data_IF_576645674901
#
_entry.id   IF_576645674901
#
_cell.length_a   1.000
_cell.length_b   1.000
_cell.length_c   1.000
_cell.angle_alpha   90.00
_cell.angle_beta   90.00
_cell.angle_gamma   90.00
#
_symmetry.space_group_name_H-M   'P 1'
#
loop_
_entity.id
_entity.type
_entity.pdbx_description
1 polymer ?
#
# COMPACT_ATOMS: atom_id res chain seq x y z
N UNK A 1 39.26 14.07 -5.88
CA UNK A 1 40.31 13.54 -4.36
C UNK A 1 39.13 13.84 -3.37
N UNK A 2 38.58 15.22 -3.44
CA UNK A 2 37.88 15.69 -2.34
C UNK A 2 36.01 14.92 -2.67
N UNK A 3 35.71 14.77 -4.31
CA UNK A 3 34.17 14.10 -3.94
C UNK A 3 34.36 12.74 -3.50
N UNK A 4 35.43 11.90 -4.15
CA UNK A 4 35.64 10.89 -3.46
C UNK A 4 35.99 10.41 -1.97
N UNK A 5 36.77 11.51 -1.26
CA UNK A 5 36.75 11.22 0.31
C UNK A 5 35.33 11.83 0.71
N UNK A 6 34.29 12.63 0.18
CA UNK A 6 33.21 12.99 0.55
C UNK A 6 32.71 11.39 0.33
N UNK A 7 32.26 10.91 -1.08
CA UNK A 7 31.57 9.98 -1.23
C UNK A 7 32.09 8.56 -0.07
N UNK A 8 33.12 8.59 0.42
CA UNK A 8 33.51 7.63 1.49
C UNK A 8 33.06 7.80 2.91
N UNK A 9 33.05 9.22 3.04
CA UNK A 9 32.40 9.81 5.08
C UNK A 9 30.78 9.58 4.26
N UNK A 10 30.28 9.76 3.23
CA UNK A 10 28.98 9.60 3.37
C UNK A 10 28.74 8.22 3.54
N UNK A 11 29.09 6.88 2.85
CA UNK A 11 28.80 5.21 2.76
C UNK A 11 29.67 5.12 4.17
N UNK A 12 30.63 5.74 4.92
CA UNK A 12 30.66 5.35 5.92
C UNK A 12 29.99 5.66 7.36
N UNK A 13 29.49 6.69 7.26
CA UNK A 13 28.38 7.53 7.55
C UNK A 13 26.93 6.57 7.48
N UNK A 14 26.51 6.21 6.34
CA UNK A 14 26.04 5.46 6.17
C UNK A 14 25.84 3.80 6.86
N UNK A 15 27.21 3.73 6.95
CA UNK A 15 27.41 2.55 7.38
C UNK A 15 27.40 2.24 8.98
N UNK A 16 27.82 3.42 9.82
CA UNK A 16 27.90 3.78 10.99
C UNK A 16 26.51 3.81 11.77
N UNK A 17 25.16 4.68 11.23
CA UNK A 17 24.28 4.77 11.15
C UNK A 17 23.30 3.15 11.27
N UNK A 18 23.73 2.81 10.22
CA UNK A 18 23.29 1.35 10.25
C UNK A 18 23.11 0.23 11.20
N UNK A 19 24.58 0.51 12.04
CA UNK A 19 24.50 0.06 13.40
C UNK A 19 24.07 1.08 14.87
N UNK A 20 24.05 2.04 14.73
CA UNK A 20 23.40 3.09 15.39
C UNK A 20 22.78 4.29 15.36
N UNK A 21 21.80 4.10 13.90
CA UNK A 21 20.76 4.76 13.86
C UNK A 21 19.00 4.24 14.39
N UNK A 22 18.08 4.98 14.54
CA UNK A 22 16.82 4.40 15.26
C UNK A 22 16.75 3.37 14.64
N UNK A 23 15.78 2.94 15.75
CA UNK A 23 15.24 1.37 15.57
C UNK A 23 13.73 1.73 15.41
N UNK A 24 12.95 1.72 14.72
CA UNK A 24 11.39 1.52 14.23
C UNK A 24 10.70 0.34 14.45
N UNK A 25 9.34 0.72 14.75
CA UNK A 25 8.93 -0.70 14.56
C UNK A 25 8.29 -0.55 13.38
N UNK A 26 8.05 -1.86 12.76
CA UNK A 26 6.97 -2.18 11.44
C UNK A 26 5.94 -1.25 11.38
N UNK A 27 5.18 -0.88 12.15
CA UNK A 27 3.99 0.03 12.13
C UNK A 27 4.60 1.51 11.21
N UNK A 28 5.86 2.12 12.20
CA UNK A 28 6.18 3.41 11.66
C UNK A 28 6.85 3.37 10.74
N UNK A 29 7.45 1.98 10.48
CA UNK A 29 8.69 1.65 9.26
C UNK A 29 7.41 1.99 7.72
N UNK A 30 5.97 1.50 8.07
CA UNK A 30 5.16 1.08 6.89
C UNK A 30 4.46 2.51 6.50
N UNK A 31 4.45 3.29 7.45
CA UNK A 31 4.14 4.88 7.72
C UNK A 31 5.17 5.66 6.87
N UNK A 32 5.96 5.99 7.51
CA UNK A 32 7.06 6.51 6.60
C UNK A 32 7.16 6.37 4.88
N UNK A 33 6.96 4.49 5.02
CA UNK A 33 7.28 4.61 3.38
C UNK A 33 5.94 5.36 2.96
N UNK A 34 4.84 5.05 3.35
CA UNK A 34 3.70 5.21 2.63
C UNK A 34 3.66 6.99 2.61
N UNK A 35 4.09 7.46 3.77
CA UNK A 35 3.99 9.08 3.36
C UNK A 35 5.36 9.54 2.12
N UNK A 36 6.35 8.90 2.68
CA UNK A 36 7.53 8.98 1.37
C UNK A 36 6.78 8.74 -0.38
N UNK A 37 6.06 7.64 -0.31
CA UNK A 37 5.68 6.93 -1.59
C UNK A 37 4.74 8.09 -1.76
N UNK A 38 3.73 8.79 -1.37
CA UNK A 38 2.84 9.76 -1.61
C UNK A 38 3.33 11.21 -1.60
N UNK A 39 4.42 11.53 -1.59
CA UNK A 39 5.23 12.58 -1.60
C UNK A 39 5.52 13.09 -2.65
N UNK A 40 4.74 14.46 -3.64
CA UNK A 40 4.76 14.71 -5.13
C UNK A 40 6.60 14.99 -5.22
N UNK A 41 6.96 14.89 -4.09
CA UNK A 41 8.62 15.02 -4.63
C UNK A 41 9.29 14.19 -4.01
N UNK A 42 9.73 12.75 -4.08
CA UNK A 42 10.00 12.05 -3.21
C UNK A 42 11.75 12.23 -3.15
N UNK A 43 11.86 12.76 -2.17
CA UNK A 43 13.78 12.98 -1.70
C UNK A 43 14.48 11.41 -1.71
N UNK A 44 15.47 12.15 -2.61
CA UNK A 44 16.89 11.36 -1.71
C UNK A 44 17.01 11.20 -0.20
N UNK A 45 16.61 11.88 -0.27
CA UNK A 45 17.34 12.05 1.75
C UNK A 45 16.27 11.05 2.47
N UNK A 46 15.53 11.56 2.65
CA UNK A 46 14.53 10.88 3.10
C UNK A 46 14.07 9.41 3.05
N UNK A 47 14.09 8.76 1.74
CA UNK A 47 14.26 7.58 1.09
C UNK A 47 15.26 6.90 1.78
N UNK A 48 17.22 7.62 2.37
CA UNK A 48 17.84 7.00 2.50
C UNK A 48 17.68 6.84 4.39
N UNK A 49 17.02 8.07 4.72
CA UNK A 49 16.51 7.57 5.93
C UNK A 49 15.82 6.35 6.30
N UNK A 50 15.17 6.40 5.61
CA UNK A 50 13.76 5.25 5.89
C UNK A 50 14.61 3.66 5.27
N UNK A 51 15.65 3.66 4.74
CA UNK A 51 16.77 2.64 4.33
C UNK A 51 17.42 2.22 6.05
N UNK A 52 17.96 3.05 6.05
CA UNK A 52 18.98 3.06 7.15
C UNK A 52 18.05 2.71 8.59
N UNK A 53 17.04 3.34 8.84
CA UNK A 53 16.10 3.12 10.14
C UNK A 53 15.47 1.73 9.81
N UNK A 54 14.79 1.54 8.71
CA UNK A 54 14.79 0.35 7.96
C UNK A 54 15.23 -0.90 8.22
N UNK A 55 16.25 -0.73 7.65
CA UNK A 55 17.84 -2.10 7.84
C UNK A 55 18.33 -2.32 9.34
N UNK A 56 18.41 -1.11 9.91
CA UNK A 56 18.64 -1.24 11.35
C UNK A 56 18.09 -2.22 11.77
N UNK A 57 16.63 -2.09 11.74
CA UNK A 57 15.31 -2.28 12.56
C UNK A 57 15.49 -4.13 12.29
N UNK A 58 15.35 -4.67 11.23
CA UNK A 58 15.78 -5.89 11.27
C UNK A 58 16.54 -6.93 12.03
N UNK A 59 15.85 -7.94 12.20
CA UNK A 59 16.70 -9.13 12.95
C UNK A 59 17.53 -9.81 11.90
N UNK A 60 18.27 -10.33 12.25
CA UNK A 60 19.26 -11.32 11.73
C UNK A 60 20.41 -11.67 12.90
N UNK A 61 20.05 -13.49 12.55
CA UNK A 61 20.57 -14.33 13.67
C UNK A 61 21.99 -14.62 13.20
N UNK A 62 22.63 -13.69 12.16
CA UNK A 62 24.35 -13.73 12.27
C UNK A 62 24.90 -12.79 13.13
N UNK A 63 23.80 -12.03 14.01
CA UNK A 63 24.05 -11.37 15.36
C UNK A 63 24.67 -12.40 16.64
N UNK A 64 24.50 -14.06 16.39
CA UNK A 64 24.69 -14.81 16.92
C UNK A 64 26.69 -15.02 17.34
N UNK A 65 26.92 -14.58 15.65
CA UNK A 65 28.16 -14.95 15.87
C UNK A 65 29.38 -13.89 15.87
N UNK A 66 28.40 -12.87 16.68
CA UNK A 66 29.05 -11.49 16.95
C UNK A 66 29.53 -12.01 18.49
N UNK A 67 29.25 -12.94 19.33
CA UNK A 67 29.18 -13.24 20.74
C UNK A 67 30.51 -14.50 20.62
N UNK A 68 30.63 -15.08 19.66
CA UNK A 68 31.64 -16.22 19.31
C UNK A 68 33.28 -15.20 19.11
N UNK A 69 33.11 -14.07 17.92
CA UNK A 69 34.35 -13.25 17.71
C UNK A 69 34.51 -12.62 19.12
N UNK A 70 33.43 -12.11 20.13
CA UNK A 70 33.59 -11.34 21.24
C UNK A 70 34.70 -12.48 22.27
N UNK A 71 34.40 -13.43 22.27
CA UNK A 71 34.53 -14.57 23.10
C UNK A 71 35.96 -14.86 22.64
N UNK A 72 36.49 -14.86 21.66
CA UNK A 72 37.77 -15.15 20.69
C UNK A 72 38.54 -14.11 21.08
N UNK A 73 38.34 -13.08 20.88
CA UNK A 73 38.96 -11.97 21.38
C UNK A 73 39.52 -11.75 22.83
N UNK A 74 38.27 -12.09 23.27
CA UNK A 74 38.70 -12.02 24.87
C UNK A 74 40.17 -13.17 25.07
N UNK A 75 40.01 -14.32 25.03
CA UNK A 75 40.23 -15.72 24.52
C UNK A 75 41.83 -15.04 24.00
N UNK A 76 42.11 -14.36 23.23
CA UNK A 76 43.47 -14.16 23.15
C UNK A 76 44.23 -13.46 23.34
N UNK A 77 43.35 -12.50 24.22
CA UNK A 77 43.93 -10.81 25.10
C UNK A 77 44.40 -11.74 26.51
N UNK A 78 43.43 -12.63 26.75
CA UNK A 78 44.27 -12.87 27.95
C UNK A 78 45.29 -13.92 27.93
N UNK A 79 45.39 -14.97 26.94
CA UNK A 79 46.33 -15.60 26.11
C UNK A 79 47.73 -14.76 26.20
N UNK A 80 47.74 -13.78 25.23
CA UNK A 80 48.58 -12.67 25.16
C UNK A 80 49.22 -11.81 25.77
N UNK A 81 48.51 -11.60 26.95
CA UNK A 81 49.00 -11.27 28.53
C UNK A 81 49.68 -12.56 29.36
N UNK A 82 49.53 -13.53 29.56
CA UNK A 82 50.15 -14.45 29.99
C UNK A 82 51.31 -15.30 29.45
N UNK A 83 51.48 -15.51 28.24
CA UNK A 83 52.88 -15.75 27.98
C UNK A 83 53.45 -14.56 26.98
N UNK A 84 54.36 -15.09 26.97
CA UNK A 84 55.34 -14.15 25.75
C UNK A 84 55.67 -14.75 24.52
N UNK A 85 54.76 -14.51 23.71
CA UNK A 85 54.70 -14.88 22.37
C UNK A 85 55.58 -13.75 21.30
N UNK A 86 55.94 -14.50 20.47
CA UNK A 86 56.61 -13.55 19.97
C UNK A 86 55.39 -12.71 18.93
N UNK A 87 55.86 -11.21 18.86
CA UNK A 87 55.19 -10.09 18.13
C UNK A 87 54.76 -10.16 17.06
N UNK A 88 54.95 -11.29 16.06
CA UNK A 88 54.47 -11.59 14.91
C UNK A 88 53.54 -12.67 15.36
N UNK A 89 53.03 -13.46 16.19
CA UNK A 89 51.91 -14.17 16.35
C UNK A 89 51.06 -13.32 16.90
N UNK A 90 51.17 -12.39 17.68
CA UNK A 90 50.19 -11.32 18.37
C UNK A 90 49.73 -10.72 16.52
N UNK A 91 50.11 -9.94 16.29
CA UNK A 91 49.96 -9.24 14.37
C UNK A 91 49.19 -9.83 14.08
N UNK A 92 49.33 -11.18 13.58
CA UNK A 92 48.86 -12.49 12.84
C UNK A 92 47.31 -12.56 13.60
N UNK A 93 46.93 -12.66 15.13
CA UNK A 93 46.32 -12.88 15.35
C UNK A 93 45.16 -11.83 15.41
N UNK A 94 45.57 -10.53 15.80
CA UNK A 94 45.01 -9.27 15.55
C UNK A 94 44.51 -9.24 14.05
N UNK A 95 45.43 -9.16 13.38
CA UNK A 95 44.67 -9.65 11.40
C UNK A 95 43.19 -10.41 11.42
N UNK A 96 43.43 -11.71 12.19
CA UNK A 96 42.46 -12.60 12.13
C UNK A 96 41.04 -12.45 12.42
N UNK A 97 41.22 -11.68 14.04
CA UNK A 97 40.49 -11.15 14.60
C UNK A 97 39.64 -10.36 13.50
N UNK A 98 40.18 -9.18 13.88
CA UNK A 98 39.81 -7.98 12.70
C UNK A 98 38.94 -8.64 11.33
N UNK A 99 40.10 -9.38 10.37
CA UNK A 99 39.28 -9.91 9.72
C UNK A 99 37.63 -10.27 9.51
N UNK A 100 37.82 -11.85 10.70
CA UNK A 100 36.82 -12.02 11.11
C UNK A 100 35.33 -11.12 11.29
N UNK A 101 36.13 -10.29 12.58
CA UNK A 101 35.09 -9.18 12.81
C UNK A 101 34.21 -7.81 11.53
N UNK A 102 35.14 -7.86 10.31
CA UNK A 102 34.96 -7.20 9.27
C UNK A 102 34.12 -7.84 8.48
N UNK A 103 33.76 -9.20 8.10
CA UNK A 103 33.14 -9.93 7.32
C UNK A 103 32.15 -10.31 8.01
N UNK A 104 31.86 -10.12 9.60
CA UNK A 104 30.60 -10.88 10.24
C UNK A 104 30.10 -9.31 10.06
N UNK A 105 30.15 -8.17 10.64
CA UNK A 105 29.99 -6.76 10.31
C UNK A 105 29.28 -6.46 8.79
N UNK A 106 29.99 -7.24 7.78
CA UNK A 106 29.48 -6.75 6.29
C UNK A 106 28.19 -8.13 6.15
N UNK A 107 28.27 -9.36 6.43
CA UNK A 107 27.24 -10.08 6.53
C UNK A 107 25.97 -9.80 6.76
N UNK A 108 26.38 -9.11 8.14
CA UNK A 108 24.92 -8.76 9.01
C UNK A 108 24.23 -7.45 8.18
N UNK A 109 25.22 -7.08 7.73
CA UNK A 109 24.40 -5.42 7.00
C UNK A 109 23.82 -6.11 5.75
N UNK A 110 24.30 -6.60 5.07
CA UNK A 110 23.88 -7.85 3.83
C UNK A 110 22.59 -8.54 3.86
N UNK A 111 22.77 -9.05 5.29
CA UNK A 111 21.21 -9.96 5.53
C UNK A 111 20.19 -9.24 6.44
N UNK A 112 20.58 -8.09 6.81
CA UNK A 112 19.71 -7.17 7.61
C UNK A 112 18.86 -6.26 6.20
N UNK A 113 19.63 -6.46 5.30
CA UNK A 113 19.34 -4.88 4.46
C UNK A 113 18.41 -5.63 3.20
N UNK A 114 19.24 -7.07 2.87
CA UNK A 114 18.07 -8.18 2.26
C UNK A 114 16.38 -8.32 3.08
N UNK A 115 16.34 -8.63 4.10
CA UNK A 115 15.21 -8.82 5.03
C UNK A 115 14.25 -7.83 4.60
N UNK A 116 14.73 -6.19 4.96
CA UNK A 116 14.49 -4.97 5.06
C UNK A 116 13.98 -4.31 3.04
N UNK A 117 14.68 -4.91 2.30
CA UNK A 117 14.21 -5.02 1.01
C UNK A 117 12.96 -5.71 0.52
N UNK A 118 12.59 -7.02 1.20
CA UNK A 118 11.68 -8.12 1.15
C UNK A 118 10.76 -7.61 1.62
N UNK A 119 11.04 -6.84 3.16
CA UNK A 119 9.54 -5.80 3.44
C UNK A 119 8.79 -5.33 2.51
N UNK A 120 9.80 -4.20 2.11
CA UNK A 120 9.14 -2.81 1.49
C UNK A 120 8.79 -3.34 0.01
N UNK A 121 9.66 -4.38 -0.65
CA UNK A 121 9.03 -4.93 -2.06
C UNK A 121 7.59 -5.60 -1.52
N UNK A 122 7.16 -6.60 -0.65
CA UNK A 122 6.06 -7.02 -0.19
C UNK A 122 5.34 -5.41 -0.08
N UNK A 123 5.05 -4.40 0.54
CA UNK A 123 4.26 -3.46 0.94
C UNK A 123 4.09 -2.77 -0.26
N UNK A 124 5.24 -3.00 -1.31
CA UNK A 124 5.19 -1.98 -2.56
C UNK A 124 4.18 -3.25 -3.34
N UNK A 125 4.12 -3.99 -3.21
CA UNK A 125 3.53 -5.33 -4.05
C UNK A 125 1.83 -5.13 -3.33
N UNK A 126 1.18 -4.75 -2.19
CA UNK A 126 0.67 -4.69 -1.71
C UNK A 126 -0.50 -4.17 -2.39
N UNK A 127 0.35 -3.03 -3.08
CA UNK A 127 -0.42 -1.35 -3.36
C UNK A 127 -1.30 -1.83 -4.48
N UNK A 128 -0.55 -2.73 -4.98
CA UNK A 128 -1.12 -3.32 -6.27
C UNK A 128 -2.63 -3.33 -6.38
N UNK A 129 -2.82 -4.29 -4.90
CA UNK A 129 -4.33 -4.66 -4.70
C UNK A 129 -5.22 -3.46 -4.83
N UNK A 130 -6.58 -3.83 -5.91
CA UNK A 130 -7.76 -2.97 -6.42
C UNK A 130 -8.37 -2.65 -4.82
N UNK A 131 -8.02 -3.05 -3.57
CA UNK A 131 -8.82 -2.98 -2.61
C UNK A 131 -7.73 -1.42 -2.04
N UNK A 132 -6.63 -1.79 -2.18
CA UNK A 132 -5.52 -0.76 -1.40
C UNK A 132 -6.26 0.75 -2.32
N UNK A 133 -5.93 0.39 -3.44
CA UNK A 133 -6.94 1.57 -4.10
C UNK A 133 -7.44 2.12 -4.01
N UNK A 134 -8.60 1.19 -4.22
CA UNK A 134 -9.88 1.76 -3.46
C UNK A 134 -10.17 2.45 -2.20
N UNK A 135 -9.51 1.83 -1.20
CA UNK A 135 -8.89 2.55 0.16
C UNK A 135 -8.29 3.52 -0.16
N UNK A 136 -6.73 3.75 -0.50
CA UNK A 136 -6.70 5.11 -0.59
C UNK A 136 -7.69 6.46 -1.53
N UNK A 137 -8.48 5.94 -2.59
CA UNK A 137 -8.89 6.49 -3.35
C UNK A 137 -10.09 7.40 -2.55
N UNK A 138 -10.45 6.79 -1.58
CA UNK A 138 -12.00 7.12 -0.66
C UNK A 138 -11.37 7.38 1.00
N UNK A 139 -9.77 7.35 1.02
CA UNK A 139 -9.12 8.33 1.91
C UNK A 139 -8.74 9.72 1.59
N UNK A 140 -8.74 10.04 0.25
CA UNK A 140 -7.80 10.81 -0.41
C UNK A 140 -9.53 12.09 0.11
N UNK A 141 -10.66 11.45 0.06
CA UNK A 141 -11.80 12.39 0.19
C UNK A 141 -11.46 13.44 1.32
N UNK A 142 -11.88 14.14 1.87
CA UNK A 142 -12.06 15.41 2.82
C UNK A 142 -13.10 14.29 3.50
N UNK A 143 -12.38 14.42 5.08
CA UNK A 143 -13.01 13.64 6.07
C UNK A 143 -13.96 14.03 6.93
N UNK A 144 -15.45 13.83 7.14
CA UNK A 144 -16.09 14.60 8.07
C UNK A 144 -17.28 15.31 8.04
N UNK A 145 -17.47 15.66 6.08
CA UNK A 145 -18.74 15.52 5.40
C UNK A 145 -19.72 14.76 5.45
N UNK A 146 -21.11 14.84 5.73
CA UNK A 146 -21.98 14.03 5.23
C UNK A 146 -22.18 13.87 3.74
N UNK A 147 -22.29 12.54 3.80
CA UNK A 147 -22.74 12.16 2.53
C UNK A 147 -24.52 12.85 2.28
N UNK A 148 -23.66 13.29 0.84
CA UNK A 148 -25.77 14.11 0.36
C UNK A 148 -25.86 12.82 -0.20
N UNK A 149 -27.81 12.71 0.98
CA UNK A 149 -28.80 11.82 -0.01
C UNK A 149 -28.97 11.94 -1.11
N UNK A 150 -29.68 11.03 -1.85
CA UNK A 150 -30.21 11.18 -2.79
C UNK A 150 -32.08 11.86 -3.24
N UNK A 151 -32.50 12.08 -3.49
CA UNK A 151 -34.02 12.49 -3.62
C UNK A 151 -35.37 11.13 -3.30
N UNK A 152 -35.73 11.44 -2.91
CA UNK A 152 -36.60 10.22 -2.56
C UNK A 152 -37.73 10.76 -4.08
N UNK A 153 -37.77 10.02 -5.27
CA UNK A 153 -38.04 9.96 -6.58
C UNK A 153 -38.71 8.66 -6.83
N UNK A 154 -38.66 7.51 -5.99
CA UNK A 154 -39.16 6.18 -6.50
C UNK A 154 -38.89 5.99 -8.05
N UNK A 155 -38.12 6.07 -9.11
CA UNK A 155 -38.08 6.58 -10.61
C UNK A 155 -38.63 5.64 -10.94
N UNK A 156 -38.25 4.08 -10.89
CA UNK A 156 -38.44 2.53 -11.11
C UNK A 156 -38.84 1.83 -9.87
N UNK A 157 -39.68 1.72 -9.71
CA UNK A 157 -39.68 1.00 -8.20
C UNK A 157 -40.45 -0.62 -8.85
N UNK A 158 -41.14 -0.48 -9.83
CA UNK A 158 -41.80 -2.01 -10.15
C UNK A 158 -40.85 -2.70 -11.16
N UNK A 159 -39.41 -2.18 -11.41
CA UNK A 159 -38.60 -3.72 -11.94
C UNK A 159 -37.29 -3.93 -11.56
N UNK A 160 -37.12 -5.09 -12.40
CA UNK A 160 -35.65 -5.98 -11.31
C UNK A 160 -34.54 -4.56 -11.31
N UNK A 161 -34.00 -5.05 -10.52
CA UNK A 161 -32.56 -4.20 -10.06
C UNK A 161 -31.51 -4.20 -11.73
N UNK A 162 -31.92 -5.85 -12.52
CA UNK A 162 -30.70 -5.94 -13.29
C UNK A 162 -31.23 -5.31 -14.86
N UNK A 163 -32.41 -4.45 -14.47
CA UNK A 163 -33.31 -4.12 -15.78
C UNK A 163 -32.71 -2.91 -15.64
N UNK A 164 -31.95 -1.70 -14.52
CA UNK A 164 -31.69 -0.80 -14.56
C UNK A 164 -29.87 -0.85 -15.16
N UNK A 165 -29.96 0.13 -15.87
CA UNK A 165 -28.44 0.45 -16.47
C UNK A 165 -28.18 2.18 -15.84
N UNK A 166 -27.06 2.10 -15.23
CA UNK A 166 -26.50 3.67 -15.05
C UNK A 166 -25.43 3.44 -15.90
N UNK A 167 -25.52 4.50 -16.89
CA UNK A 167 -24.54 4.90 -17.99
C UNK A 167 -23.77 5.79 -17.52
N UNK A 168 -22.58 5.64 -17.83
CA UNK A 168 -21.17 6.81 -16.56
C UNK A 168 -20.89 7.55 -18.23
N UNK A 169 -21.11 9.09 -18.37
CA UNK A 169 -20.85 9.03 -20.01
C UNK A 169 -19.86 10.42 -19.58
N UNK A 170 -18.98 10.81 -20.50
CA UNK A 170 -17.69 11.60 -20.16
C UNK A 170 -18.24 13.08 -20.09
N UNK A 171 -17.56 13.62 -19.24
CA UNK A 171 -18.02 14.78 -18.81
C UNK A 171 -16.77 15.76 -19.05
N UNK A 172 -16.61 16.80 -20.28
CA UNK A 172 -15.64 17.39 -20.98
C UNK A 172 -15.23 18.84 -20.31
N UNK A 173 -15.44 18.95 -18.72
CA UNK A 173 -15.12 19.94 -17.81
C UNK A 173 -14.38 19.37 -16.67
N UNK A 174 -14.33 17.89 -16.75
CA UNK A 174 -14.33 17.19 -15.52
C UNK A 174 -14.85 15.64 -15.54
N UNK A 175 -13.44 14.92 -15.39
CA UNK A 175 -13.13 14.07 -15.85
C UNK A 175 -13.64 12.95 -14.42
N UNK A 176 -13.34 13.23 -13.31
CA UNK A 176 -14.03 13.17 -11.95
C UNK A 176 -15.32 12.72 -11.60
N UNK A 177 -16.09 13.92 -12.52
CA UNK A 177 -17.58 13.82 -12.06
C UNK A 177 -17.92 13.72 -13.30
N UNK A 178 -18.26 12.34 -14.36
CA UNK A 178 -18.86 12.04 -15.41
C UNK A 178 -20.49 12.31 -15.10
N UNK A 179 -21.24 12.54 -16.42
CA UNK A 179 -22.52 12.56 -16.41
C UNK A 179 -23.46 11.29 -16.43
N UNK A 180 -24.66 10.96 -15.93
CA UNK A 180 -25.25 9.86 -15.39
C UNK A 180 -26.40 9.85 -16.99
N UNK A 181 -26.58 8.36 -17.34
CA UNK A 181 -27.81 8.51 -17.51
C UNK A 181 -28.73 7.05 -17.95
N UNK A 182 -29.67 7.00 -17.04
CA UNK A 182 -30.25 5.56 -16.96
C UNK A 182 -31.11 4.88 -17.93
N UNK A 183 -30.67 3.68 -18.04
CA UNK A 183 -31.72 3.17 -18.92
C UNK A 183 -32.10 2.02 -18.25
N UNK A 184 -33.61 2.33 -18.72
CA UNK A 184 -34.42 0.80 -17.76
C UNK A 184 -35.18 0.00 -19.29
N UNK A 185 -34.73 -1.27 -19.52
CA UNK A 185 -35.42 -1.69 -20.96
C UNK A 185 -34.66 -0.67 -22.07
N UNK A 186 -35.80 -0.77 -22.70
CA UNK A 186 -35.61 0.59 -23.95
C UNK A 186 -35.86 1.85 -23.55
N UNK A 187 -36.54 2.40 -22.03
CA UNK A 187 -36.24 3.78 -22.00
C UNK A 187 -34.92 3.86 -21.38
N UNK A 188 -34.64 5.16 -22.14
CA UNK A 188 -33.50 6.26 -21.68
C UNK A 188 -33.91 7.37 -21.38
N UNK A 189 -33.52 7.82 -20.11
CA UNK A 189 -33.19 9.10 -19.34
C UNK A 189 -32.08 10.16 -19.45
N UNK A 190 -32.81 11.47 -19.64
CA UNK A 190 -32.10 12.37 -19.66
C UNK A 190 -30.85 12.08 -19.08
N UNK A 191 -29.80 13.36 -19.63
CA UNK A 191 -28.58 13.34 -18.99
C UNK A 191 -28.89 13.77 -17.53
N UNK A 192 -28.10 12.85 -16.83
CA UNK A 192 -28.36 13.76 -15.54
C UNK A 192 -27.28 13.72 -14.78
N UNK A 193 -26.58 14.64 -13.52
CA UNK A 193 -25.95 15.46 -13.16
C UNK A 193 -26.08 14.79 -12.08
N UNK A 194 -24.54 13.99 -11.12
CA UNK A 194 -24.18 12.99 -10.43
C UNK A 194 -24.65 13.05 -8.72
N UNK A 195 -25.34 14.69 -8.82
CA UNK A 195 -26.11 14.70 -7.80
C UNK A 195 -27.84 14.37 -7.64
N UNK A 196 -28.00 14.02 -8.35
CA UNK A 196 -29.41 13.34 -8.34
C UNK A 196 -29.42 12.31 -7.68
N UNK A 197 -27.94 11.44 -7.74
CA UNK A 197 -28.21 10.20 -6.95
C UNK A 197 -27.22 10.20 -5.78
N UNK A 198 -27.14 11.66 -5.48
CA UNK A 198 -26.24 11.81 -4.00
C UNK A 198 -24.59 11.32 -4.24
N UNK A 199 -24.01 11.49 -5.55
CA UNK A 199 -22.76 10.94 -5.57
C UNK A 199 -21.55 12.19 -5.91
N UNK A 200 -22.03 13.51 -4.83
CA UNK A 200 -21.50 14.53 -5.24
C UNK A 200 -21.21 14.92 -3.08
N UNK A 201 -20.40 15.87 -3.31
CA UNK A 201 -19.62 16.67 -1.89
C UNK A 201 -20.97 17.26 -1.65
N UNK A 202 -21.47 17.14 -0.78
CA UNK A 202 -22.63 17.97 -0.05
C UNK A 202 -22.16 19.71 0.07
N UNK A 203 -20.80 20.00 0.65
CA UNK A 203 -20.32 21.27 0.24
C UNK A 203 -20.06 21.61 -0.93
N UNK A 204 -19.78 20.69 -2.04
CA UNK A 204 -19.44 21.18 -3.07
C UNK A 204 -20.01 20.12 -4.28
N UNK A 205 -20.75 20.32 -5.11
CA UNK A 205 -21.45 19.64 -6.10
C UNK A 205 -20.60 18.96 -6.84
N UNK A 206 -19.49 20.11 -7.39
CA UNK A 206 -18.49 19.79 -8.35
C UNK A 206 -17.37 18.74 -8.47
N UNK A 207 -17.31 18.23 -6.61
CA UNK A 207 -16.44 17.16 -6.15
C UNK A 207 -17.22 16.27 -6.06
N UNK A 208 -16.64 15.00 -6.23
CA UNK A 208 -17.41 13.09 -6.24
C UNK A 208 -17.44 12.90 -4.74
N UNK A 209 -18.28 12.39 -4.57
CA UNK A 209 -17.93 11.65 -2.74
C UNK A 209 -17.32 10.73 -2.58
N UNK A 210 -17.44 9.57 -2.19
CA UNK A 210 -17.17 7.96 -1.79
C UNK A 210 -17.82 7.08 -2.21
N UNK A 211 -19.42 7.27 -2.63
CA UNK A 211 -20.46 6.92 -2.96
C UNK A 211 -20.22 6.40 -4.57
N UNK A 212 -19.51 7.50 -5.06
CA UNK A 212 -19.59 7.58 -6.56
C UNK A 212 -17.94 6.68 -6.94
N UNK A 213 -17.05 6.84 -6.36
CA UNK A 213 -15.83 6.02 -6.46
C UNK A 213 -16.11 4.64 -6.70
N UNK A 214 -17.21 4.07 -5.41
CA UNK A 214 -17.70 3.29 -5.34
C UNK A 214 -18.77 2.38 -6.50
N UNK A 215 -19.44 3.40 -7.10
CA UNK A 215 -20.22 2.67 -8.14
C UNK A 215 -19.06 2.82 -9.39
N UNK A 216 -18.72 3.64 -9.99
CA UNK A 216 -17.48 3.39 -10.81
C UNK A 216 -16.92 2.13 -10.52
N UNK A 217 -16.47 1.32 -9.26
CA UNK A 217 -15.70 0.22 -9.35
C UNK A 217 -16.72 -0.80 -9.62
N UNK A 218 -17.86 -0.88 -9.00
CA UNK A 218 -19.01 -1.78 -9.52
C UNK A 218 -19.27 -1.71 -11.39
N UNK A 219 -18.72 -0.69 -11.88
CA UNK A 219 -18.75 -0.56 -13.12
C UNK A 219 -18.09 -1.19 -14.12
N UNK A 220 -16.45 -1.44 -13.45
CA UNK A 220 -15.41 -2.23 -14.37
C UNK A 220 -15.27 -3.48 -13.52
N UNK A 221 -16.10 -4.14 -12.32
CA UNK A 221 -15.44 -5.06 -11.59
C UNK A 221 -16.91 -6.05 -11.30
N UNK A 222 -17.97 -5.16 -11.82
CA UNK A 222 -19.49 -6.25 -11.13
C UNK A 222 -19.82 -6.17 -9.75
N UNK A 223 -18.52 -7.16 -9.30
CA UNK A 223 -18.06 -7.60 -7.45
C UNK A 223 -16.67 -7.41 -7.48
N UNK A 224 -17.06 -7.04 -5.79
CA UNK A 224 -15.21 -7.03 -5.48
C UNK A 224 -15.62 -7.62 -4.51
N UNK A 225 -14.36 -7.90 -3.38
CA UNK A 225 -14.12 -8.36 -2.06
C UNK A 225 -13.09 -7.04 -1.87
N UNK A 226 -13.39 -6.59 -0.16
CA UNK A 226 -12.97 -5.33 0.42
C UNK A 226 -11.68 -6.05 1.52
N UNK A 227 -10.94 -6.15 1.02
CA UNK A 227 -9.63 -6.44 2.15
C UNK A 227 -8.90 -5.45 2.85
N UNK A 228 -8.22 -5.62 4.20
CA UNK A 228 -7.68 -4.63 4.96
C UNK A 228 -7.80 -4.75 6.47
N UNK A 229 -7.69 -3.51 6.87
CA UNK A 229 -7.65 -2.83 8.54
C UNK A 229 -9.15 -3.04 8.91
N UNK A 230 -9.50 -3.74 9.75
CA UNK A 230 -10.96 -4.12 10.27
C UNK A 230 -12.11 -2.30 10.29
N UNK A 231 -11.28 -1.34 10.81
CA UNK A 231 -11.54 0.07 10.76
C UNK A 231 -11.42 0.57 9.27
N UNK A 232 -10.88 0.42 8.35
CA UNK A 232 -10.56 0.53 6.95
C UNK A 232 -11.79 0.26 6.43
N UNK A 233 -11.91 -1.26 6.57
CA UNK A 233 -13.21 -2.26 6.09
C UNK A 233 -14.30 -1.81 6.21
N UNK A 234 -14.24 -1.33 8.05
CA UNK A 234 -15.72 -1.10 8.13
C UNK A 234 -16.19 0.25 7.52
N UNK A 235 -15.33 1.37 7.29
CA UNK A 235 -15.66 2.50 6.56
C UNK A 235 -16.09 2.75 5.17
N UNK A 236 -15.45 1.62 4.50
CA UNK A 236 -15.97 1.29 3.16
C UNK A 236 -17.63 0.12 3.42
N UNK A 237 -17.36 -0.50 4.36
CA UNK A 237 -18.82 -1.20 4.26
C UNK A 237 -19.81 -0.30 4.51
N UNK A 238 -19.89 1.26 5.59
CA UNK A 238 -20.69 2.25 5.57
C UNK A 238 -20.95 2.86 4.28
N UNK A 239 -19.77 3.43 3.73
CA UNK A 239 -20.29 4.21 2.54
C UNK A 239 -20.64 3.53 1.34
N UNK A 240 -20.56 1.82 1.22
CA UNK A 240 -21.88 0.79 0.44
C UNK A 240 -23.15 0.67 1.33
N UNK A 241 -23.23 0.60 2.15
CA UNK A 241 -25.02 0.88 2.88
C UNK A 241 -25.30 2.56 2.60
N UNK A 242 -24.31 3.61 2.45
CA UNK A 242 -25.04 4.88 2.07
C UNK A 242 -25.23 4.78 0.96
N UNK A 243 -24.34 4.22 -0.22
CA UNK A 243 -25.33 4.49 -1.79
C UNK A 243 -26.24 2.97 -1.73
N UNK A 244 -26.46 2.29 -1.41
CA UNK A 244 -27.34 1.39 -0.92
C UNK A 244 -28.88 2.41 -0.62
N UNK A 245 -28.72 3.03 0.40
CA UNK A 245 -29.62 3.81 0.73
C UNK A 245 -29.65 5.33 -0.94
N UNK A 246 -28.99 5.36 -1.13
CA UNK A 246 -29.10 6.74 -2.46
C UNK A 246 -29.89 5.99 -3.36
N UNK A 247 -29.61 4.62 -3.98
CA UNK A 247 -30.07 4.20 -4.82
C UNK A 247 -31.57 3.76 -4.51
N UNK A 248 -31.77 3.13 -3.67
CA UNK A 248 -33.39 3.31 -3.02
C UNK A 248 -34.08 4.08 -2.59
N UNK A 249 -33.31 5.26 -2.25
CA UNK A 249 -34.28 6.22 -2.50
C UNK A 249 -34.52 6.54 -3.97
N UNK A 250 -33.58 6.72 -4.78
CA UNK A 250 -34.23 7.47 -6.27
C UNK A 250 -35.02 6.27 -7.07
N UNK A 251 -34.32 4.98 -7.13
CA UNK A 251 -35.39 3.74 -8.19
C UNK A 251 -36.50 3.23 -7.35
N UNK A 252 -36.53 2.96 -5.67
CA UNK A 252 -36.94 2.46 -5.34
C UNK A 252 -36.85 1.58 -4.20
N UNK A 253 -37.37 1.12 -3.37
CA UNK A 253 -37.26 -0.09 -2.39
C UNK A 253 -37.79 -1.47 -3.07
N UNK A 254 -37.02 -2.34 -3.03
CA UNK A 254 -37.51 -3.79 -2.94
C UNK A 254 -36.89 -5.14 -1.82
N UNK A 255 -37.73 -6.18 -2.36
CA UNK A 255 -37.35 -7.14 -1.62
C UNK A 255 -35.94 -7.85 -1.16
N UNK A 256 -35.39 -7.54 -2.81
CA UNK A 256 -34.01 -7.52 -2.57
C UNK A 256 -33.25 -6.38 -2.45
N UNK A 257 -31.45 -6.22 -2.18
CA UNK A 257 -31.17 -4.77 -2.03
C UNK A 257 -30.42 -4.56 -3.21
N UNK A 258 -29.88 -4.06 -3.80
CA UNK A 258 -29.19 -2.99 -5.20
C UNK A 258 -28.02 -3.63 -4.92
N UNK A 259 -27.32 -3.68 -3.54
CA UNK A 259 -25.87 -4.35 -3.36
C UNK A 259 -25.85 -5.28 -2.53
N UNK A 260 -25.54 -6.60 -2.25
CA UNK A 260 -25.22 -7.65 -1.53
C UNK A 260 -23.82 -8.29 -1.04
N UNK A 261 -23.96 -8.50 -0.01
CA UNK A 261 -22.66 -9.16 0.37
C UNK A 261 -22.83 -10.75 0.26
N UNK A 262 -21.88 -11.56 -0.85
CA UNK A 262 -22.29 -13.01 -0.55
C UNK A 262 -21.42 -13.50 0.35
N UNK A 263 -22.18 -14.25 1.65
CA UNK A 263 -21.43 -14.99 2.72
C UNK A 263 -20.50 -15.86 2.35
N UNK A 264 -20.42 -16.55 0.99
CA UNK A 264 -19.57 -17.48 0.83
C UNK A 264 -18.48 -17.45 0.29
N UNK A 265 -18.53 -16.12 -0.04
CA UNK A 265 -17.42 -15.77 -1.28
C UNK A 265 -16.68 -14.15 -0.57
N UNK A 266 -17.37 -13.46 0.51
CA UNK A 266 -17.24 -12.16 1.00
C UNK A 266 -17.17 -11.08 0.05
N UNK A 267 -17.52 -11.25 -1.24
CA UNK A 267 -17.79 -10.43 -2.74
C UNK A 267 -18.85 -9.81 -2.00
N UNK A 268 -19.01 -8.06 -2.82
CA UNK A 268 -19.84 -7.20 -2.33
C UNK A 268 -20.44 -7.77 -3.76
N UNK A 269 -21.60 -8.23 -4.30
CA UNK A 269 -22.21 -7.92 -5.99
C UNK A 269 -23.63 -6.91 -5.83
N UNK A 270 -23.44 -6.20 -7.00
CA UNK A 270 -24.30 -5.01 -7.46
C UNK A 270 -25.09 -6.06 -8.61
N UNK A 271 -26.46 -5.65 -8.50
CA UNK A 271 -27.09 -6.05 -9.27
C UNK A 271 -27.91 -4.90 -10.20
N UNK A 272 -27.11 -3.58 -9.96
CA UNK A 272 -27.39 -2.83 -11.14
C UNK A 272 -26.64 -2.64 -12.09
N UNK A 273 -26.82 -2.96 -13.30
CA UNK A 273 -26.51 -2.38 -14.47
C UNK A 273 -25.22 -1.07 -14.53
N UNK A 274 -24.41 -1.36 -14.60
CA UNK A 274 -23.14 0.19 -14.30
C UNK A 274 -22.09 0.42 -15.76
N UNK A 275 -22.37 1.08 -16.45
CA UNK A 275 -22.22 0.78 -17.83
C UNK A 275 -20.85 2.11 -17.75
N UNK A 276 -19.51 2.03 -17.40
CA UNK A 276 -18.79 3.19 -17.15
C UNK A 276 -18.07 3.41 -18.48
N UNK A 277 -18.74 4.28 -19.16
CA UNK A 277 -17.61 4.93 -20.86
C UNK A 277 -16.68 5.80 -20.70
N UNK A 278 -16.35 6.36 -19.70
CA UNK A 278 -15.21 7.24 -19.23
C UNK A 278 -13.79 6.05 -18.68
N UNK A 279 -13.82 4.98 -18.79
CA UNK A 279 -12.94 3.94 -18.53
C UNK A 279 -11.89 4.59 -17.38
N UNK A 280 -12.85 5.44 -16.40
CA UNK A 280 -12.00 6.05 -14.92
C UNK A 280 -11.41 5.02 -14.00
N UNK A 281 -11.79 4.09 -14.07
CA UNK A 281 -11.17 3.04 -13.18
C UNK A 281 -9.58 2.41 -14.00
N UNK A 282 -10.20 2.13 -15.38
CA UNK A 282 -8.72 1.67 -15.71
C UNK A 282 -7.54 2.58 -15.84
N UNK A 283 -8.04 3.63 -16.05
CA UNK A 283 -7.07 4.82 -16.01
C UNK A 283 -6.16 4.99 -14.62
N UNK A 284 -7.17 4.92 -13.66
CA UNK A 284 -6.43 4.77 -12.32
C UNK A 284 -5.24 3.91 -11.85
N UNK A 285 -5.95 2.78 -12.82
CA UNK A 285 -5.04 1.16 -12.37
C UNK A 285 -3.95 1.65 -13.01
N UNK A 286 -3.93 2.08 -14.31
CA UNK A 286 -2.65 2.10 -15.31
C UNK A 286 -1.50 2.97 -14.53
N UNK A 287 -2.18 4.26 -14.21
CA UNK A 287 -1.59 5.00 -13.47
C UNK A 287 -0.28 4.45 -12.43
N UNK A 288 -1.51 3.35 -11.29
CA UNK A 288 -0.88 3.34 -9.89
C UNK A 288 -0.08 2.02 -10.51
N UNK A 289 0.05 1.38 -11.44
CA UNK A 289 0.82 0.45 -12.29
C UNK A 289 2.05 1.10 -12.65
N UNK A 290 2.11 1.96 -13.22
CA UNK A 290 3.51 2.60 -13.96
C UNK A 290 4.19 3.21 -12.75
N UNK A 291 3.30 3.81 -11.70
CA UNK A 291 4.12 4.54 -10.39
C UNK A 291 4.70 2.99 -9.37
N UNK A 292 3.88 2.21 -9.60
CA UNK A 292 4.70 1.01 -8.41
C UNK A 292 5.51 0.46 -9.24
N UNK A 293 6.11 0.07 -10.72
CA UNK A 293 6.93 -0.10 -11.53
C UNK A 293 8.08 0.80 -11.72
N UNK A 294 8.07 2.27 -11.52
CA UNK A 294 9.14 2.79 -11.04
C UNK A 294 9.34 2.65 -9.61
N UNK A 295 9.02 2.70 -9.12
CA UNK A 295 9.25 2.65 -7.54
C UNK A 295 9.96 1.89 -7.03
N UNK A 296 9.50 0.30 -7.62
CA UNK A 296 9.64 -0.92 -7.56
C UNK A 296 11.70 -0.83 -8.34
N UNK A 297 11.62 -0.20 -9.38
CA UNK A 297 12.76 0.31 -9.85
C UNK A 297 13.97 0.69 -9.60
N UNK A 298 12.89 1.77 -8.77
CA UNK A 298 14.08 2.89 -7.87
C UNK A 298 14.56 2.28 -6.63
N UNK A 299 13.61 1.71 -5.77
CA UNK A 299 14.05 1.11 -4.58
C UNK A 299 14.92 -0.07 -4.50
N UNK A 300 14.14 -1.25 -5.32
CA UNK A 300 14.76 -2.41 -5.25
C UNK A 300 15.70 -2.51 -6.48
N UNK A 301 17.10 -1.74 -6.70
CA UNK A 301 17.64 -2.19 -7.87
C UNK A 301 18.19 -3.69 -7.73
N UNK A 302 17.24 -4.87 -7.81
CA UNK A 302 17.56 -6.45 -7.70
C UNK A 302 16.93 -7.11 -8.84
N UNK A 303 16.90 -7.50 -9.69
CA UNK A 303 16.14 -8.01 -10.73
C UNK A 303 16.44 -9.67 -10.63
N UNK A 304 17.10 -9.96 -9.36
CA UNK A 304 17.42 -11.34 -9.14
C UNK A 304 16.68 -11.84 -7.77
N UNK A 305 16.02 -10.57 -7.06
CA UNK A 305 15.41 -10.66 -5.55
C UNK A 305 13.52 -11.06 -5.83
N UNK A 306 13.15 -10.89 -6.62
CA UNK A 306 11.64 -10.52 -7.59
C UNK A 306 11.33 -12.02 -7.28
N UNK A 307 12.12 -12.74 -7.59
CA UNK A 307 12.18 -14.93 -7.74
C UNK A 307 11.81 -15.37 -6.42
N UNK A 308 12.71 -14.38 -5.90
CA UNK A 308 12.24 -15.00 -4.05
C UNK A 308 11.41 -14.82 -3.18
N UNK A 309 10.42 -13.56 -3.45
CA UNK A 309 9.35 -13.43 -2.88
C UNK A 309 8.07 -14.46 -2.84
N UNK A 310 8.39 -15.23 -1.69
CA UNK A 310 7.30 -16.20 -2.22
C UNK A 310 5.80 -16.04 -2.31
N UNK A 311 5.26 -16.50 -3.36
CA UNK A 311 4.14 -16.06 -3.26
C UNK A 311 2.34 -16.79 -2.34
N UNK A 312 3.27 -17.82 -1.95
CA UNK A 312 2.68 -18.57 -0.85
C UNK A 312 2.41 -17.47 0.35
N UNK A 313 3.41 -16.96 0.59
CA UNK A 313 3.87 -16.27 2.04
C UNK A 313 2.47 -15.10 1.88
N UNK A 314 2.14 -14.81 0.70
CA UNK A 314 1.35 -13.63 0.81
C UNK A 314 -0.28 -14.12 1.36
N UNK A 315 -0.13 -15.28 1.13
CA UNK A 315 -1.45 -15.87 1.82
C UNK A 315 -1.36 -16.36 3.15
N UNK A 316 -0.09 -16.34 3.94
CA UNK A 316 -0.31 -16.68 5.57
C UNK A 316 -0.40 -15.29 6.44
N UNK A 317 -0.19 -14.17 5.92
CA UNK A 317 -0.04 -12.52 6.26
C UNK A 317 -1.88 -12.25 6.58
N UNK A 318 -2.75 -12.46 5.84
CA UNK A 318 -3.94 -12.58 6.56
C UNK A 318 -4.71 -12.77 7.40
N UNK A 319 -3.70 -13.74 8.09
CA UNK A 319 -4.16 -14.50 9.19
C UNK A 319 -3.37 -14.34 10.27
N UNK A 320 -2.43 -13.24 10.62
CA UNK A 320 -2.04 -12.65 11.64
C UNK A 320 -1.80 -11.59 12.43
N UNK A 321 -2.37 -10.12 12.48
CA UNK A 321 -2.05 -9.25 13.54
C UNK A 321 -2.46 -9.42 14.77
N UNK A 322 -1.95 -10.37 15.15
CA UNK A 322 -1.88 -10.95 16.85
C UNK A 322 -0.62 -11.48 17.48
N UNK A 323 0.73 -10.60 17.96
CA UNK A 323 0.80 -10.62 18.81
C UNK A 323 2.09 -9.68 18.76
#
# INVERSE_FOLDING_TARGET
>A
MLAFIRKYFQESYLFIQLFYGPRLKRKELSELFFNWRKSKNRSFEEKNKIIISGVRSQYSDLFKNWKWIIIQTILWLAISIKFDFNPIINIMAFFTILNQFIQNITSLAKDKRQTFNIFIAQEILSTLSFSSLLLEKVSDLKKGEKVMKAKNINYASDCEWTDINIQLLPNEYNDELPYLRINIGHEKSEVLHASKLGLVQNSNYKTQNELFIILKAFGKYSSFKIEGHGSQKKAIEKSLNDLIENLNLYFGERDIMPIIKNDKTGNWECFVNIEDRTNSWHKLELERYEDIKTILQEWVPLIEELEKVDLAEQSYRMKGYEW
#
